data_IF_213524319142
#
_entry.id   IF_213524319142
#
_cell.length_a   1.000
_cell.length_b   1.000
_cell.length_c   1.000
_cell.angle_alpha   90.00
_cell.angle_beta   90.00
_cell.angle_gamma   90.00
#
_symmetry.space_group_name_H-M   'P 1'
#
loop_
_entity.id
_entity.type
_entity.pdbx_description
1 polymer ?
#
# COMPACT_ATOMS: atom_id res chain seq x y z
N UNK A 1 18.63 3.19 -2.03
CA UNK A 1 17.64 3.61 -1.52
C UNK A 1 16.46 2.66 -1.18
N UNK A 2 16.18 3.03 0.48
CA UNK A 2 15.13 1.70 0.40
C UNK A 2 13.84 2.58 -0.73
N UNK A 3 12.82 1.24 -1.24
CA UNK A 3 12.40 1.42 -2.17
C UNK A 3 12.07 2.31 -3.27
N UNK A 4 13.31 1.99 -4.15
CA UNK A 4 14.00 2.46 -5.43
C UNK A 4 14.48 1.72 -5.78
N UNK A 5 14.38 0.89 -6.86
CA UNK A 5 14.89 -0.58 -7.55
C UNK A 5 15.00 -0.05 -9.35
N UNK A 6 16.24 -0.73 -9.90
CA UNK A 6 16.37 -0.89 -11.07
C UNK A 6 16.42 -2.25 -12.03
N UNK A 7 15.67 -2.65 -12.81
CA UNK A 7 15.50 -3.41 -13.61
C UNK A 7 16.52 -3.85 -14.73
N UNK A 8 17.13 -4.84 -14.45
CA UNK A 8 18.70 -5.65 -15.24
C UNK A 8 17.57 -6.12 -16.46
N UNK A 9 18.45 -6.70 -17.04
CA UNK A 9 17.94 -6.69 -19.07
C UNK A 9 17.04 -7.30 -18.50
N UNK A 10 16.57 -9.00 -17.89
CA UNK A 10 15.71 -9.77 -18.00
C UNK A 10 14.11 -9.07 -17.68
N UNK A 11 14.60 -8.47 -16.74
CA UNK A 11 13.63 -7.81 -15.76
C UNK A 11 12.54 -6.45 -16.56
N UNK A 12 13.62 -5.75 -17.36
CA UNK A 12 13.38 -4.89 -18.46
C UNK A 12 12.26 -5.32 -19.41
N UNK A 13 12.62 -6.60 -20.03
CA UNK A 13 12.59 -7.17 -20.76
C UNK A 13 10.84 -7.81 -20.37
N UNK A 14 10.79 -8.40 -19.15
CA UNK A 14 9.65 -9.05 -19.14
C UNK A 14 8.71 -8.35 -18.68
N UNK A 15 9.16 -6.80 -18.10
CA UNK A 15 8.18 -5.33 -17.77
C UNK A 15 7.57 -5.09 -18.98
N UNK A 16 8.17 -4.84 -20.27
CA UNK A 16 7.92 -4.41 -21.61
C UNK A 16 7.04 -5.62 -22.07
N UNK A 17 7.02 -6.71 -22.05
CA UNK A 17 6.03 -8.26 -22.53
C UNK A 17 4.96 -7.49 -21.82
N UNK A 18 4.89 -7.44 -20.14
CA UNK A 18 3.73 -7.81 -19.63
C UNK A 18 2.76 -6.15 -19.76
N UNK A 19 3.35 -4.66 -20.39
CA UNK A 19 2.65 -3.91 -20.73
C UNK A 19 2.16 -3.72 -22.15
N UNK A 20 3.05 -4.82 -22.90
CA UNK A 20 2.43 -4.85 -24.31
C UNK A 20 0.71 -5.71 -24.23
N UNK A 21 1.08 -7.28 -23.08
CA UNK A 21 0.29 -7.50 -23.07
C UNK A 21 -1.12 -7.05 -22.28
N UNK A 22 -0.85 -6.24 -21.54
CA UNK A 22 -1.67 -5.65 -21.23
C UNK A 22 -2.72 -4.23 -22.08
N UNK A 23 -1.81 -3.58 -23.26
CA UNK A 23 -2.24 -3.00 -24.01
C UNK A 23 -3.38 -3.97 -25.09
N UNK A 24 -2.91 -5.06 -25.54
CA UNK A 24 -3.39 -6.03 -25.95
C UNK A 24 -4.14 -6.37 -25.46
N UNK A 25 -4.64 -6.36 -24.53
CA UNK A 25 -5.96 -6.97 -23.59
C UNK A 25 -7.06 -6.37 -23.25
N UNK A 26 -6.74 -4.30 -23.20
CA UNK A 26 -7.35 -4.16 -22.50
C UNK A 26 -7.51 -2.48 -24.00
N UNK A 27 -6.13 -2.24 -24.22
CA UNK A 27 -6.30 -0.59 -24.66
C UNK A 27 -6.84 -1.48 -26.42
N UNK A 28 -6.32 -2.27 -27.39
CA UNK A 28 -7.20 -2.60 -28.32
C UNK A 28 -8.21 -3.59 -28.42
N UNK A 29 -8.30 -4.24 -27.26
CA UNK A 29 -9.76 -5.08 -27.40
C UNK A 29 -10.56 -4.29 -27.03
N UNK A 30 -11.06 -2.88 -26.03
CA UNK A 30 -11.85 -1.94 -26.12
C UNK A 30 -11.66 -1.25 -26.47
N UNK A 31 -11.15 -0.64 -27.51
CA UNK A 31 -10.42 0.47 -28.13
C UNK A 31 -10.53 1.94 -27.51
N UNK A 32 -9.91 1.59 -26.50
CA UNK A 32 -9.70 2.50 -25.81
C UNK A 32 -8.59 3.49 -25.75
N UNK A 33 -8.92 4.91 -25.61
CA UNK A 33 -8.09 5.95 -26.10
C UNK A 33 -6.86 6.52 -25.15
N UNK A 34 -5.60 5.36 -25.85
CA UNK A 34 -4.50 5.63 -24.82
C UNK A 34 -3.60 7.19 -24.73
N UNK A 35 -3.48 7.38 -23.59
CA UNK A 35 -2.93 9.00 -23.66
C UNK A 35 -1.78 8.99 -22.60
N UNK A 36 -0.69 9.38 -22.99
CA UNK A 36 0.71 9.82 -22.60
C UNK A 36 0.62 11.38 -21.53
N UNK A 37 0.71 11.18 -20.34
CA UNK A 37 0.28 12.65 -19.74
C UNK A 37 1.94 12.98 -18.55
N UNK A 38 2.23 14.03 -18.39
CA UNK A 38 3.17 14.30 -17.29
C UNK A 38 3.42 13.64 -16.68
N UNK A 39 4.19 13.67 -15.47
CA UNK A 39 4.51 13.28 -14.52
C UNK A 39 4.89 14.48 -13.30
N UNK A 40 4.98 15.83 -13.80
CA UNK A 40 4.90 16.92 -13.12
C UNK A 40 3.61 17.68 -13.10
N UNK A 41 3.58 17.76 -12.07
CA UNK A 41 1.62 18.17 -11.73
C UNK A 41 1.36 18.93 -10.77
N UNK A 42 1.24 20.88 -11.20
CA UNK A 42 0.79 21.39 -10.39
C UNK A 42 0.16 21.56 -9.35
N UNK A 43 0.01 22.15 -7.90
CA UNK A 43 0.14 22.12 -6.85
C UNK A 43 -1.66 22.00 -6.74
N UNK A 44 -2.29 23.02 -7.28
CA UNK A 44 -4.06 23.34 -7.30
C UNK A 44 -4.51 22.09 -8.14
N UNK A 45 -4.29 21.37 -9.20
CA UNK A 45 -4.57 19.90 -9.84
C UNK A 45 -4.94 18.82 -8.23
N UNK A 46 -3.92 18.63 -7.35
CA UNK A 46 -3.97 17.73 -6.49
C UNK A 46 -4.15 18.36 -5.52
N UNK A 47 -4.35 19.45 -4.76
CA UNK A 47 -5.49 20.01 -4.34
C UNK A 47 -6.98 20.35 -4.77
N UNK A 48 -7.04 20.47 -5.97
CA UNK A 48 -8.72 19.63 -6.47
C UNK A 48 -9.32 18.84 -6.06
N UNK A 49 -8.29 17.57 -6.64
CA UNK A 49 -9.09 16.19 -6.62
C UNK A 49 -8.54 15.69 -4.72
N UNK A 50 -8.18 16.40 -4.02
CA UNK A 50 -8.26 16.04 -2.33
C UNK A 50 -6.92 15.47 -2.08
N UNK A 51 -5.88 15.45 -3.23
CA UNK A 51 -4.89 14.92 -2.66
C UNK A 51 -3.67 15.23 -1.79
N UNK A 52 -3.80 16.73 -2.22
CA UNK A 52 -2.79 17.35 -0.73
C UNK A 52 -3.42 17.23 0.60
N UNK A 53 -4.73 17.31 0.86
CA UNK A 53 -5.84 17.44 2.11
C UNK A 53 -5.65 16.07 2.49
N UNK A 54 -5.48 14.52 1.78
CA UNK A 54 -6.12 13.27 2.11
C UNK A 54 -5.55 12.18 1.43
N UNK A 55 -3.88 13.23 0.90
CA UNK A 55 -3.20 11.81 0.57
C UNK A 55 -1.96 11.56 1.41
N UNK A 56 -2.64 11.16 2.70
CA UNK A 56 -1.39 10.64 3.73
C UNK A 56 -1.61 9.83 4.63
N UNK A 57 -0.52 9.27 5.18
CA UNK A 57 -0.14 8.10 5.97
C UNK A 57 -0.27 8.71 7.57
N UNK A 58 -0.47 8.07 8.83
CA UNK A 58 0.07 8.33 9.62
C UNK A 58 0.99 8.03 10.55
N UNK A 59 1.96 8.61 10.68
CA UNK A 59 3.43 8.31 10.81
C UNK A 59 3.64 7.93 12.86
N UNK A 60 4.51 7.35 12.94
CA UNK A 60 5.14 7.71 14.28
C UNK A 60 6.83 7.60 14.39
N UNK A 61 7.33 8.01 15.07
CA UNK A 61 8.72 7.98 15.22
C UNK A 61 9.02 7.13 16.95
N UNK A 62 10.05 6.73 16.45
CA UNK A 62 11.18 6.82 17.85
C UNK A 62 11.96 8.11 18.13
N UNK A 63 11.92 8.71 19.12
CA UNK A 63 12.64 9.78 19.47
C UNK A 63 14.24 10.04 19.65
N UNK A 64 14.74 8.18 20.40
CA UNK A 64 16.09 8.02 20.24
C UNK A 64 16.64 7.71 18.99
N UNK A 65 16.09 6.72 18.24
CA UNK A 65 16.44 6.12 17.36
C UNK A 65 16.11 7.27 15.86
N UNK A 66 15.06 7.78 15.84
CA UNK A 66 14.92 8.55 15.02
C UNK A 66 13.94 7.46 13.97
N UNK A 67 14.38 6.53 13.89
CA UNK A 67 13.26 5.71 13.18
C UNK A 67 11.65 5.97 12.81
N UNK A 68 11.34 5.96 11.86
CA UNK A 68 10.34 6.48 11.79
C UNK A 68 9.43 4.90 10.92
N UNK A 69 8.00 4.71 11.42
CA UNK A 69 6.90 3.41 11.39
C UNK A 69 5.62 4.59 10.75
N UNK A 70 5.20 3.61 9.83
CA UNK A 70 3.69 3.58 9.74
C UNK A 70 3.13 2.66 10.80
N UNK A 71 1.40 3.77 11.21
CA UNK A 71 0.99 4.02 12.50
C UNK A 71 0.04 2.80 12.34
N UNK A 72 -0.73 2.43 11.54
CA UNK A 72 -1.72 1.23 11.26
C UNK A 72 -0.72 0.27 11.03
N UNK A 73 0.34 0.11 10.39
CA UNK A 73 1.18 -1.16 10.09
C UNK A 73 1.81 -1.66 11.25
N UNK A 74 2.13 -0.87 12.23
CA UNK A 74 2.84 -0.94 13.26
C UNK A 74 2.05 -1.84 14.31
N UNK A 75 0.36 -1.24 14.20
CA UNK A 75 -0.94 -1.32 15.40
C UNK A 75 -0.85 -2.89 14.49
N UNK A 76 -0.84 -3.30 13.22
CA UNK A 76 -1.53 -4.54 12.73
C UNK A 76 -0.12 -5.46 12.95
N UNK A 77 0.80 -5.53 12.78
CA UNK A 77 2.19 -6.46 12.77
C UNK A 77 1.96 -6.59 14.41
N UNK A 78 1.70 -5.52 15.38
CA UNK A 78 2.01 -6.47 16.82
C UNK A 78 0.86 -7.00 17.14
N UNK A 79 -0.70 -6.76 16.94
CA UNK A 79 -1.59 -7.63 16.72
C UNK A 79 -1.23 -8.91 16.46
N UNK A 80 -1.02 -8.97 15.15
CA UNK A 80 -1.25 -10.57 14.57
C UNK A 80 0.16 -10.80 15.36
N UNK A 81 1.22 -10.23 15.76
CA UNK A 81 2.65 -11.28 16.15
C UNK A 81 2.14 -11.73 17.52
N UNK A 82 0.93 -11.05 18.32
CA UNK A 82 0.29 -10.87 19.58
C UNK A 82 -0.37 -12.20 19.57
N UNK A 83 -1.17 -12.53 18.41
CA UNK A 83 -2.52 -13.26 18.07
C UNK A 83 -1.46 -15.04 17.34
N UNK A 84 -0.43 -14.59 16.60
CA UNK A 84 0.34 -15.70 16.56
C UNK A 84 1.06 -16.47 17.77
N UNK A 85 1.40 -15.50 18.48
CA UNK A 85 2.33 -15.72 19.98
C UNK A 85 0.92 -16.72 20.96
N UNK A 86 -0.18 -16.42 20.90
CA UNK A 86 -1.39 -17.58 21.51
C UNK A 86 -1.37 -19.02 20.70
N UNK A 87 -1.61 -18.93 19.28
CA UNK A 87 -1.50 -20.25 18.25
C UNK A 87 -0.17 -20.79 19.05
N UNK A 88 0.89 -20.84 19.22
CA UNK A 88 1.63 -21.10 20.00
C UNK A 88 2.27 -21.43 20.94
N UNK A 89 1.69 -20.55 22.08
CA UNK A 89 1.34 -21.05 23.58
C UNK A 89 -0.01 -22.31 23.76
N UNK A 90 -0.94 -22.12 22.73
CA UNK A 90 -2.21 -23.46 22.16
C UNK A 90 -1.39 -24.18 21.86
N UNK A 91 -0.36 -24.06 20.98
CA UNK A 91 0.25 -25.81 20.24
C UNK A 91 1.07 -26.57 21.21
N UNK A 92 1.49 -25.37 21.97
CA UNK A 92 2.82 -26.07 23.20
C UNK A 92 2.21 -26.85 23.99
N UNK A 93 0.86 -26.48 24.47
CA UNK A 93 0.25 -27.33 25.59
C UNK A 93 -0.68 -28.53 24.94
N UNK A 94 -0.43 -28.92 23.53
CA UNK A 94 -1.05 -30.23 22.47
C UNK A 94 -0.07 -31.29 22.88
N UNK A 95 1.30 -30.45 23.32
CA UNK A 95 2.26 -31.29 23.12
C UNK A 95 2.68 -32.29 24.69
N UNK A 96 2.22 -31.59 25.68
CA UNK A 96 2.12 -32.01 26.94
C UNK A 96 0.97 -33.01 27.13
N UNK A 97 0.59 -33.77 26.26
CA UNK A 97 -0.07 -34.91 27.05
C UNK A 97 0.96 -36.28 27.14
N UNK A 98 1.26 -37.09 28.27
CA UNK A 98 2.14 -37.87 28.41
C UNK A 98 2.33 -39.07 27.10
N UNK A 99 3.44 -38.89 26.33
CA UNK A 99 3.47 -39.88 25.10
C UNK A 99 4.14 -41.12 26.06
N UNK A 100 3.75 -41.70 26.39
CA UNK A 100 4.10 -43.72 26.04
C UNK A 100 5.16 -44.02 25.41
N UNK A 101 6.10 -43.58 26.68
CA UNK A 101 7.74 -44.19 26.03
C UNK A 101 7.50 -45.23 24.76
N UNK A 102 7.72 -45.07 23.26
CA UNK A 102 9.05 -45.53 22.39
C UNK A 102 8.71 -44.76 21.09
N UNK A 103 9.82 -44.13 20.70
CA UNK A 103 10.45 -44.20 19.53
C UNK A 103 11.48 -43.37 19.34
N UNK A 104 12.80 -43.66 18.59
CA UNK A 104 13.53 -42.66 18.35
C UNK A 104 13.95 -42.41 16.95
N UNK A 105 13.95 -41.15 16.91
CA UNK A 105 14.62 -40.27 15.83
C UNK A 105 14.77 -38.97 16.20
N UNK A 106 15.65 -38.61 16.15
CA UNK A 106 15.79 -37.07 16.31
C UNK A 106 16.94 -36.70 15.04
N UNK A 107 16.33 -36.32 14.01
CA UNK A 107 17.54 -35.42 13.34
C UNK A 107 16.49 -34.31 12.25
N UNK A 108 16.10 -32.89 12.46
CA UNK A 108 16.12 -32.31 11.72
C UNK A 108 16.09 -30.61 12.35
N UNK A 109 17.01 -30.30 13.04
CA UNK A 109 17.37 -29.29 13.96
C UNK A 109 18.72 -28.33 12.36
N UNK A 110 17.85 -27.08 12.15
CA UNK A 110 18.89 -26.16 11.56
C UNK A 110 18.33 -26.04 9.86
N UNK A 111 16.59 -25.36 10.07
CA UNK A 111 16.78 -24.28 9.15
C UNK A 111 15.72 -23.12 9.79
N UNK A 112 15.41 -22.56 10.62
CA UNK A 112 14.97 -21.59 10.86
C UNK A 112 15.04 -20.50 11.89
N UNK A 113 16.40 -20.17 12.33
CA UNK A 113 17.41 -19.21 13.22
C UNK A 113 16.86 -17.82 12.28
N UNK A 114 16.00 -16.75 12.08
CA UNK A 114 16.11 -15.33 12.10
C UNK A 114 14.26 -14.71 11.39
N UNK A 115 13.72 -15.44 12.49
CA UNK A 115 12.27 -14.12 12.94
C UNK A 115 12.18 -13.70 14.16
N UNK A 116 11.44 -12.77 14.40
CA UNK A 116 12.03 -12.04 16.17
C UNK A 116 10.81 -13.12 17.26
N UNK A 117 11.79 -12.64 18.46
CA UNK A 117 11.28 -13.33 19.43
C UNK A 117 9.91 -13.08 19.39
N UNK A 118 8.62 -14.26 19.10
CA UNK A 118 7.79 -13.58 19.33
C UNK A 118 7.33 -15.02 20.70
N UNK A 119 7.05 -14.09 21.57
CA UNK A 119 6.71 -14.25 22.80
C UNK A 119 5.52 -15.34 23.31
N UNK A 120 5.44 -16.86 23.81
CA UNK A 120 4.49 -17.19 23.46
C UNK A 120 3.41 -17.14 24.96
N UNK A 121 2.72 -15.96 24.71
CA UNK A 121 1.85 -15.65 25.42
C UNK A 121 0.29 -15.81 25.26
N UNK A 122 -0.85 -16.69 25.88
CA UNK A 122 -1.91 -16.97 25.84
C UNK A 122 -2.87 -16.12 26.20
N UNK A 123 -3.88 -15.68 25.25
CA UNK A 123 -4.55 -14.54 25.10
C UNK A 123 -5.72 -15.42 25.46
N UNK A 124 -6.60 -14.13 26.44
CA UNK A 124 -8.29 -15.04 26.53
C UNK A 124 -9.20 -14.38 25.10
N UNK A 125 -9.66 -15.23 24.98
CA UNK A 125 -10.79 -15.53 23.75
C UNK A 125 -12.06 -13.65 23.40
N UNK A 126 -11.92 -12.79 24.43
CA UNK A 126 -12.72 -11.54 24.21
C UNK A 126 -11.54 -10.43 23.83
N UNK A 127 -10.00 -10.80 24.52
CA UNK A 127 -8.93 -10.06 23.34
C UNK A 127 -8.76 -10.28 22.11
N UNK A 128 -8.48 -12.04 21.98
CA UNK A 128 -8.71 -12.56 20.54
C UNK A 128 -9.25 -11.39 19.59
N UNK A 129 -10.87 -11.82 19.82
CA UNK A 129 -12.38 -11.28 19.13
C UNK A 129 -11.99 -9.74 18.93
N UNK A 130 -11.32 -9.04 19.82
CA UNK A 130 -10.95 -7.71 19.48
C UNK A 130 -9.90 -7.12 18.98
N UNK A 131 -8.82 -7.75 19.08
CA UNK A 131 -8.09 -7.82 18.04
C UNK A 131 -8.27 -8.21 16.95
N UNK A 132 -9.03 -9.29 16.49
CA UNK A 132 -9.35 -9.46 15.15
C UNK A 132 -10.68 -8.14 14.43
N UNK A 133 -11.69 -7.80 15.51
CA UNK A 133 -12.71 -6.33 14.77
C UNK A 133 -11.54 -5.32 14.76
N UNK A 134 -10.20 -5.07 15.55
CA UNK A 134 -9.27 -4.24 15.36
C UNK A 134 -8.98 -3.88 13.95
N UNK A 135 -8.20 -5.67 13.84
CA UNK A 135 -7.55 -5.67 12.20
C UNK A 135 -8.27 -5.40 10.92
N UNK A 136 -9.35 -6.05 11.27
CA UNK A 136 -10.58 -5.98 10.21
C UNK A 136 -10.83 -4.62 9.85
N UNK A 137 -10.40 -3.47 10.72
CA UNK A 137 -10.69 -1.92 10.57
C UNK A 137 -9.86 -1.30 11.10
N UNK A 138 -8.46 -1.54 10.44
CA UNK A 138 -7.54 -0.79 10.57
C UNK A 138 -7.20 0.41 10.05
N UNK A 139 -7.73 0.56 8.77
CA UNK A 139 -7.54 1.31 7.53
C UNK A 139 -9.06 2.53 7.83
N UNK A 140 -9.78 1.96 9.27
CA UNK A 140 -10.98 3.47 8.95
C UNK A 140 -10.65 4.14 10.89
N UNK A 141 -9.51 3.86 11.07
CA UNK A 141 -9.04 4.72 11.95
C UNK A 141 -8.43 5.90 11.74
N UNK A 142 -8.39 7.15 12.72
CA UNK A 142 -7.59 8.42 12.52
C UNK A 142 -6.32 8.27 13.28
N UNK A 143 -5.78 9.29 13.27
CA UNK A 143 -4.02 8.98 13.58
C UNK A 143 -4.73 9.23 15.26
N UNK A 144 -5.49 9.90 15.97
CA UNK A 144 -5.87 10.35 17.54
C UNK A 144 -6.17 8.48 17.86
N UNK A 145 -6.90 8.20 17.33
CA UNK A 145 -7.73 6.46 17.43
C UNK A 145 -6.28 5.69 17.41
N UNK A 146 -5.56 5.58 16.29
CA UNK A 146 -4.51 4.95 16.26
C UNK A 146 -3.38 5.05 17.60
N UNK A 147 -3.52 6.49 18.07
CA UNK A 147 -2.42 6.67 19.37
C UNK A 147 -3.25 6.19 20.21
N UNK A 148 -4.57 5.88 20.34
CA UNK A 148 -5.19 5.20 21.72
C UNK A 148 -5.05 3.63 21.52
N UNK A 149 -5.08 3.22 20.42
CA UNK A 149 -4.96 1.67 20.31
C UNK A 149 -3.32 1.60 20.45
N UNK A 150 -2.52 2.11 20.23
CA UNK A 150 -0.93 2.73 20.68
C UNK A 150 -0.59 2.10 22.23
N UNK A 151 -1.43 2.98 22.90
CA UNK A 151 -1.14 3.32 24.10
C UNK A 151 -1.85 2.09 25.07
N UNK A 152 -2.96 2.02 24.74
CA UNK A 152 -4.00 0.53 25.13
C UNK A 152 -2.98 -0.47 25.39
N UNK A 153 -2.57 -0.91 23.91
CA UNK A 153 -2.08 -1.97 23.82
C UNK A 153 -0.43 -1.83 24.19
N UNK A 154 0.33 -0.95 24.43
CA UNK A 154 1.40 -0.90 24.73
C UNK A 154 2.55 -1.18 23.43
N UNK A 155 2.39 -0.07 22.57
CA UNK A 155 3.22 -0.37 20.99
C UNK A 155 4.20 0.59 21.16
N UNK A 156 5.08 -0.49 21.11
CA UNK A 156 6.50 0.51 21.09
C UNK A 156 7.49 0.26 19.72
N UNK A 157 8.55 0.71 19.91
CA UNK A 157 9.36 0.22 18.31
C UNK A 157 9.96 -1.15 18.72
N UNK A 158 9.66 -2.02 17.45
CA UNK A 158 9.81 -3.71 17.48
C UNK A 158 10.88 -3.51 17.81
N UNK A 159 12.30 -2.75 17.50
CA UNK A 159 13.42 -3.11 17.13
C UNK A 159 14.63 -3.03 18.46
N UNK A 160 13.95 -1.96 19.35
CA UNK A 160 14.45 -1.43 19.97
C UNK A 160 13.73 -1.12 21.74
N UNK A 161 12.48 -1.65 21.81
CA UNK A 161 11.97 -1.53 22.72
C UNK A 161 11.22 0.33 22.91
N UNK A 162 11.48 0.81 22.85
CA UNK A 162 11.29 2.40 23.01
C UNK A 162 9.94 3.13 22.65
N UNK A 163 9.90 4.31 23.32
CA UNK A 163 8.18 4.78 23.67
C UNK A 163 8.39 5.27 22.22
N UNK A 164 7.17 5.53 21.19
CA UNK A 164 6.75 6.14 20.13
C UNK A 164 6.35 7.47 20.45
N UNK A 165 6.75 8.55 19.42
CA UNK A 165 5.39 10.11 19.09
C UNK A 165 3.78 9.58 18.84
N UNK A 166 3.15 10.53 19.18
CA UNK A 166 1.90 10.24 18.42
C UNK A 166 1.80 10.24 17.03
N UNK A 167 1.02 9.91 16.45
CA UNK A 167 0.51 9.83 14.87
C UNK A 167 0.42 10.92 14.35
N UNK A 168 1.11 11.39 13.65
CA UNK A 168 1.07 12.85 13.02
C UNK A 168 1.14 12.44 11.52
N UNK A 169 0.55 13.07 10.50
CA UNK A 169 -0.05 12.85 9.34
C UNK A 169 0.84 13.27 8.84
N UNK A 170 1.58 12.64 7.74
CA UNK A 170 2.58 12.60 6.68
C UNK A 170 2.41 12.32 4.97
N UNK A 171 2.24 13.66 4.49
CA UNK A 171 1.85 13.60 2.56
C UNK A 171 2.83 12.93 2.05
N UNK A 172 2.28 11.87 1.29
CA UNK A 172 2.78 10.31 0.55
C UNK A 172 3.43 11.42 -0.80
N UNK A 173 2.89 12.43 -1.11
CA UNK A 173 3.12 13.57 -2.35
C UNK A 173 4.56 13.74 -2.03
N UNK A 174 5.42 13.70 -3.32
CA UNK A 174 7.00 14.02 -3.84
C UNK A 174 7.08 15.12 -4.21
N UNK A 175 7.16 16.57 -3.52
CA UNK A 175 7.05 17.84 -3.93
C UNK A 175 8.27 18.38 -4.23
N UNK A 176 7.88 19.31 -5.01
CA UNK A 176 8.71 20.18 -6.32
C UNK A 176 8.56 21.31 -6.62
N UNK A 177 9.73 22.21 -6.81
CA UNK A 177 9.25 23.78 -7.22
C UNK A 177 9.29 23.38 -8.88
N UNK A 178 8.34 24.26 -9.96
CA UNK A 178 8.46 24.25 -11.04
C UNK A 178 9.16 25.73 -11.28
N UNK A 179 10.61 25.54 -12.43
CA UNK A 179 10.47 27.22 -12.47
C UNK A 179 11.53 27.53 -11.44
N UNK A 180 12.52 28.10 -12.32
CA UNK A 180 13.98 28.92 -11.77
C UNK A 180 13.12 29.98 -10.80
N UNK A 181 12.23 30.38 -10.34
CA UNK A 181 11.63 31.26 -9.17
C UNK A 181 11.32 30.51 -7.72
N UNK A 182 11.14 29.37 -8.17
CA UNK A 182 10.53 28.40 -6.90
C UNK A 182 9.26 28.63 -6.68
N UNK A 183 8.69 29.53 -7.26
CA UNK A 183 7.18 30.24 -7.20
C UNK A 183 6.01 29.39 -7.04
N UNK A 184 6.35 28.01 -8.34
CA UNK A 184 4.71 27.50 -8.80
C UNK A 184 5.42 25.87 -7.96
N UNK A 185 4.13 25.86 -6.89
CA UNK A 185 4.61 24.46 -6.56
C UNK A 185 4.01 23.81 -7.08
N UNK A 186 4.33 22.58 -6.59
CA UNK A 186 4.38 21.21 -8.20
C UNK A 186 5.04 19.79 -7.32
N UNK A 187 4.04 18.60 -7.79
CA UNK A 187 3.92 17.17 -7.18
C UNK A 187 4.51 16.73 -8.23
N UNK A 188 5.37 15.08 -8.05
CA UNK A 188 5.07 14.23 -9.18
C UNK A 188 3.92 13.43 -8.56
N UNK A 189 3.11 12.87 -9.78
CA UNK A 189 1.70 12.09 -9.36
C UNK A 189 1.44 11.32 -8.90
N UNK A 190 0.69 11.05 -7.87
CA UNK A 190 0.67 9.44 -7.23
C UNK A 190 -0.14 8.76 -7.87
N UNK A 191 -1.25 9.18 -9.31
CA UNK A 191 -1.55 7.78 -9.86
C UNK A 191 -1.40 8.87 -11.46
N UNK A 192 -1.98 7.86 -12.20
CA UNK A 192 -2.16 8.61 -13.40
C UNK A 192 -3.52 9.04 -14.02
N UNK A 193 -4.31 9.11 -13.26
CA UNK A 193 -5.82 9.42 -13.71
C UNK A 193 -6.14 10.48 -13.68
N UNK A 194 -5.75 11.45 -13.16
CA UNK A 194 -5.24 12.87 -13.23
C UNK A 194 -5.22 13.68 -14.70
N UNK A 195 -3.95 13.20 -15.17
CA UNK A 195 -3.77 13.48 -16.56
C UNK A 195 -5.20 12.94 -17.32
N UNK A 196 -5.27 11.73 -17.72
CA UNK A 196 -6.92 11.75 -18.30
C UNK A 196 -8.16 12.51 -18.03
N UNK A 197 -8.16 12.72 -16.50
CA UNK A 197 -9.59 13.87 -16.28
C UNK A 197 -9.39 15.23 -16.66
N UNK A 198 -7.91 15.93 -16.95
CA UNK A 198 -7.91 17.33 -17.47
C UNK A 198 -8.03 17.24 -19.20
N UNK A 199 -7.87 15.91 -19.64
CA UNK A 199 -7.93 15.89 -20.79
C UNK A 199 -9.50 15.72 -21.52
N UNK A 200 -10.18 15.45 -20.75
CA UNK A 200 -11.67 15.15 -20.26
C UNK A 200 -12.17 15.34 -21.80
N UNK A 201 -12.23 16.60 -21.93
CA UNK A 201 -13.07 17.45 -23.12
C UNK A 201 -12.61 16.98 -24.40
N UNK A 202 -11.41 16.74 -24.55
CA UNK A 202 -10.45 16.35 -25.98
C UNK A 202 -10.86 14.60 -26.21
N UNK A 203 -10.74 13.67 -25.08
CA UNK A 203 -11.26 12.40 -25.32
C UNK A 203 -12.74 12.71 -25.35
N UNK A 204 -13.13 13.23 -25.27
CA UNK A 204 -14.92 13.12 -25.55
C UNK A 204 -15.28 13.18 -26.99
N UNK A 205 -14.63 14.72 -27.55
CA UNK A 205 -14.36 14.82 -28.84
C UNK A 205 -14.27 14.16 -29.50
N UNK A 206 -12.51 13.22 -29.32
CA UNK A 206 -12.27 11.93 -30.27
C UNK A 206 -13.60 10.94 -30.24
N UNK A 207 -13.75 10.74 -29.57
CA UNK A 207 -15.09 9.89 -29.41
C UNK A 207 -16.50 10.28 -29.91
N UNK A 208 -16.31 11.62 -30.39
CA UNK A 208 -17.58 12.29 -31.26
C UNK A 208 -18.52 12.29 -29.69
N UNK A 209 -18.48 12.99 -28.94
CA UNK A 209 -19.32 13.31 -27.67
C UNK A 209 -20.21 12.51 -27.40
N UNK A 210 -19.49 11.35 -27.97
CA UNK A 210 -20.28 9.87 -27.16
C UNK A 210 -19.69 9.19 -26.22
N UNK A 211 -21.38 8.37 -25.45
CA UNK A 211 -20.52 7.91 -24.40
C UNK A 211 -21.44 6.38 -24.15
N UNK A 212 -20.75 5.31 -23.95
CA UNK A 212 -19.49 4.73 -22.77
C UNK A 212 -18.21 5.33 -23.59
N UNK A 213 -17.23 5.39 -23.26
CA UNK A 213 -15.87 5.57 -23.81
C UNK A 213 -15.06 5.36 -22.70
N UNK A 214 -13.80 4.72 -22.91
CA UNK A 214 -12.95 4.76 -22.21
C UNK A 214 -11.39 5.23 -22.40
N UNK A 215 -10.30 5.98 -21.73
CA UNK A 215 -8.99 5.97 -21.62
C UNK A 215 -8.25 4.99 -20.80
N UNK A 216 -7.16 5.02 -21.57
CA UNK A 216 -5.91 4.61 -20.41
C UNK A 216 -4.33 5.24 -20.44
N UNK A 217 -4.09 5.60 -19.57
CA UNK A 217 -2.79 5.87 -19.17
C UNK A 217 -1.68 4.91 -18.50
N UNK A 218 -0.50 4.35 -19.36
CA UNK A 218 0.49 3.61 -18.65
C UNK A 218 1.71 4.57 -18.62
N UNK A 219 2.08 4.48 -17.44
CA UNK A 219 3.39 5.19 -17.10
C UNK A 219 3.83 5.29 -15.06
N UNK A 220 4.47 5.91 -15.13
CA UNK A 220 5.52 6.38 -13.75
C UNK A 220 4.35 6.62 -13.18
N UNK A 221 4.38 6.60 -11.35
CA UNK A 221 3.60 7.37 -10.26
C UNK A 221 4.04 7.11 -9.02
N UNK A 222 4.36 8.12 -8.36
CA UNK A 222 5.16 8.62 -7.51
C UNK A 222 4.50 8.66 -5.77
N UNK A 223 5.22 7.54 -4.95
CA UNK A 223 4.15 7.88 -3.54
C UNK A 223 5.63 7.83 -2.52
N UNK A 224 5.80 8.76 -1.95
CA UNK A 224 6.60 9.31 -0.91
C UNK A 224 6.39 8.00 0.70
N UNK A 225 6.57 6.68 0.30
CA UNK A 225 6.20 5.60 1.07
C UNK A 225 7.32 5.99 2.16
N UNK A 226 6.90 5.88 3.23
CA UNK A 226 7.32 5.93 5.18
C UNK A 226 7.83 4.76 5.41
N UNK A 227 7.76 3.81 5.15
CA UNK A 227 8.91 2.57 5.13
C UNK A 227 8.58 1.42 4.59
N UNK A 228 9.35 1.01 3.01
CA UNK A 228 9.31 0.65 1.70
C UNK A 228 10.17 -0.56 2.12
N UNK A 229 9.34 -1.76 2.78
CA UNK A 229 10.01 -2.93 3.53
C UNK A 229 9.69 -4.33 2.90
N UNK A 230 8.63 -4.16 2.02
CA UNK A 230 8.26 -5.81 1.22
C UNK A 230 8.95 -5.31 -0.49
N UNK A 231 9.80 -5.25 -0.45
CA UNK A 231 10.49 -5.62 -1.92
C UNK A 231 9.92 -4.60 -3.08
N UNK A 232 9.45 -5.57 -4.15
CA UNK A 232 8.51 -4.78 -5.16
C UNK A 232 7.39 -4.28 -4.85
N UNK A 233 6.81 -5.17 -3.65
CA UNK A 233 4.84 -4.59 -3.54
C UNK A 233 5.11 -2.99 -2.70
N UNK A 234 6.44 -2.35 -1.96
CA UNK A 234 5.58 -0.88 -1.35
C UNK A 234 7.40 -0.63 -1.92
N UNK A 235 7.56 0.28 -3.87
CA UNK A 235 7.70 0.92 -3.71
C UNK A 235 7.75 2.23 -4.13
N UNK A 236 8.57 3.56 -4.24
CA UNK A 236 8.35 5.04 -4.23
C UNK A 236 8.17 5.55 -5.59
N UNK A 237 8.50 4.26 -6.22
CA UNK A 237 8.61 4.54 -8.02
C UNK A 237 8.44 3.58 -8.60
N UNK A 238 7.25 3.29 -9.35
CA UNK A 238 6.77 2.12 -9.95
C UNK A 238 5.68 2.86 -11.16
N UNK A 239 5.22 1.61 -12.21
CA UNK A 239 4.89 1.78 -13.53
C UNK A 239 3.21 1.71 -13.48
N UNK A 240 2.50 1.86 -13.63
CA UNK A 240 0.76 1.96 -13.45
C UNK A 240 0.22 1.89 -14.98
N UNK A 241 -0.87 1.19 -14.59
CA UNK A 241 -1.26 1.19 -16.02
C UNK A 241 -3.09 1.07 -15.48
N UNK A 242 -3.69 2.38 -15.59
CA UNK A 242 -4.59 2.58 -15.51
C UNK A 242 -6.10 2.97 -16.69
N UNK A 243 -7.46 2.69 -16.44
CA UNK A 243 -8.18 2.87 -17.24
C UNK A 243 -9.02 3.81 -16.28
N UNK A 244 -9.81 4.85 -17.38
CA UNK A 244 -10.68 5.25 -16.86
C UNK A 244 -12.30 5.49 -18.00
N UNK A 245 -13.22 4.72 -17.21
CA UNK A 245 -14.24 4.05 -18.27
C UNK A 245 -15.40 5.26 -17.68
N UNK A 246 -15.48 6.13 -18.78
CA UNK A 246 -16.32 7.35 -18.78
C UNK A 246 -17.69 6.92 -19.45
N UNK A 247 -18.70 6.60 -18.28
CA UNK A 247 -20.55 5.76 -18.64
C UNK A 247 -21.85 6.81 -18.01
N UNK A 248 -22.46 6.72 -18.47
CA UNK A 248 -23.93 7.21 -17.76
C UNK A 248 -24.26 6.84 -16.78
N UNK A 249 -24.29 7.43 -15.92
CA UNK A 249 -24.42 7.05 -14.64
C UNK A 249 -25.87 6.39 -14.46
N UNK A 250 -26.78 6.37 -15.11
CA UNK A 250 -28.15 6.33 -15.33
C UNK A 250 -28.04 4.43 -16.03
N UNK A 251 -27.12 4.26 -16.54
CA UNK A 251 -26.89 3.10 -17.53
C UNK A 251 -25.08 2.86 -17.77
N UNK A 252 -25.44 1.93 -16.10
CA UNK A 252 -23.77 1.33 -16.01
C UNK A 252 -24.00 -0.57 -15.74
N UNK A 253 -24.17 -0.24 -17.67
CA UNK A 253 -24.09 -2.15 -18.04
C UNK A 253 -22.86 -2.28 -19.31
N UNK A 254 -22.25 -3.30 -19.10
CA UNK A 254 -20.84 -3.31 -20.38
C UNK A 254 -21.63 -4.01 -20.92
N UNK A 255 -22.04 -3.98 -22.42
CA UNK A 255 -22.12 -4.75 -23.26
C UNK A 255 -21.61 -6.37 -23.79
N UNK A 256 -20.65 -6.09 -23.06
CA UNK A 256 -19.58 -7.36 -23.54
C UNK A 256 -19.44 -7.98 -22.01
N UNK A 257 -20.40 -7.51 -20.71
CA UNK A 257 -20.10 -8.52 -19.39
C UNK A 257 -20.09 -9.99 -19.39
N UNK A 258 -21.16 -11.26 -20.69
CA UNK A 258 -20.69 -12.48 -19.98
C UNK A 258 -19.87 -13.18 -20.95
N UNK A 259 -18.98 -12.40 -21.78
CA UNK A 259 -18.08 -12.99 -22.53
C UNK A 259 -17.05 -13.66 -21.48
#
# INVERSE_FOLDING_TARGET
>A
VAGLYDYGPPGSALQANILDLWRRHFVLEEDMLEVDCTIMTPSDVLKTSGHVDKFADWMVKDPKTGEIFRADHLVEATLEARLEGDKRASASELDNVPKDADDKSAEQDKKKRKKGKVQAVKLSDPVKAEYEEILAKIDNYTGPELGELMHKYNIKNPETGGDLTEPVEFNLMFESSIGPTGGLKGYLRPETAQGQFLNFKRLLEFNNEKMPFASASIGRSFRNEISPRAGLLRVREFVMAEIEHYVDPLKKDHPRFNE
#
